data_IF_286982117465
#
_entry.id   IF_286982117465
#
_cell.length_a   1.000
_cell.length_b   1.000
_cell.length_c   1.000
_cell.angle_alpha   90.00
_cell.angle_beta   90.00
_cell.angle_gamma   90.00
#
_symmetry.space_group_name_H-M   'P 1'
#
loop_
_entity.id
_entity.type
_entity.pdbx_description
1 polymer ?
#
# COMPACT_ATOMS: atom_id res chain seq x y z
N UNK A 1 20.07 1.74 0.35
CA UNK A 1 20.33 2.52 -0.46
C UNK A 1 19.38 1.75 -1.64
N UNK A 2 19.08 0.78 -2.24
CA UNK A 2 18.52 0.25 -3.81
C UNK A 2 17.12 0.16 -3.14
N UNK A 3 17.38 -0.82 -2.06
CA UNK A 3 15.86 -1.89 -1.32
C UNK A 3 15.03 -0.27 -0.61
N UNK A 4 15.39 0.54 -0.59
CA UNK A 4 14.62 1.76 -0.17
C UNK A 4 13.68 2.32 -0.72
N UNK A 5 14.38 2.26 -1.82
CA UNK A 5 13.59 3.61 -2.89
C UNK A 5 12.70 2.80 -3.56
N UNK A 6 13.55 1.25 -3.70
CA UNK A 6 12.02 0.15 -4.79
C UNK A 6 11.16 0.49 -3.79
N UNK A 7 10.71 -0.29 -2.46
CA UNK A 7 9.94 -0.09 -1.20
C UNK A 7 8.55 1.05 -1.47
N UNK A 8 9.57 2.68 -1.54
CA UNK A 8 9.12 3.62 -2.19
C UNK A 8 8.49 3.83 -2.69
N UNK A 9 8.95 3.49 -4.19
CA UNK A 9 7.99 3.73 -5.29
C UNK A 9 7.01 2.26 -5.32
N UNK A 10 6.97 1.00 -4.71
CA UNK A 10 5.64 0.18 -4.47
C UNK A 10 4.96 1.03 -3.76
N UNK A 11 5.09 1.83 -2.46
CA UNK A 11 4.33 2.55 -1.87
C UNK A 11 3.58 3.97 -2.47
N UNK A 12 4.19 4.31 -3.38
CA UNK A 12 3.65 5.27 -3.91
C UNK A 12 2.28 4.73 -5.11
N UNK A 13 2.99 3.72 -5.94
CA UNK A 13 1.96 3.03 -7.00
C UNK A 13 0.28 2.40 -6.00
N UNK A 14 0.96 1.88 -4.67
CA UNK A 14 -0.58 1.03 -3.90
C UNK A 14 -0.79 2.74 -3.48
N UNK A 15 -0.17 3.84 -3.12
CA UNK A 15 -1.16 4.72 -2.86
C UNK A 15 -2.30 5.38 -4.08
N UNK A 16 -0.96 5.75 -4.53
CA UNK A 16 -1.53 5.90 -6.21
C UNK A 16 -2.79 5.67 -6.83
N UNK A 17 -3.28 4.33 -6.63
CA UNK A 17 -4.04 2.66 -7.34
C UNK A 17 -5.35 3.26 -6.62
N UNK A 18 -4.99 3.83 -5.17
CA UNK A 18 -6.46 2.98 -4.20
C UNK A 18 -7.12 4.93 -3.85
N UNK A 19 -6.39 5.75 -4.64
CA UNK A 19 -6.81 7.35 -3.79
C UNK A 19 -7.07 7.60 -5.33
N UNK A 20 -6.21 7.13 -6.58
CA UNK A 20 -6.98 6.71 -8.59
C UNK A 20 -8.68 6.55 -8.23
N UNK A 21 -9.03 6.91 -9.84
CA UNK A 21 -10.43 6.76 -10.34
C UNK A 21 -10.30 4.96 -10.84
N UNK A 22 -9.05 4.55 -11.00
CA UNK A 22 -8.72 3.02 -11.04
C UNK A 22 -8.36 2.45 -10.49
N UNK A 23 -8.98 2.22 -9.30
CA UNK A 23 -8.75 1.09 -7.80
C UNK A 23 -8.92 -0.37 -8.85
N UNK A 24 -8.13 -0.76 -8.89
CA UNK A 24 -7.58 -2.05 -9.68
C UNK A 24 -6.57 -2.93 -8.74
N UNK A 25 -7.61 -3.99 -8.46
CA UNK A 25 -7.34 -4.59 -7.11
C UNK A 25 -6.19 -5.80 -7.39
N UNK A 26 -5.91 -5.80 -8.74
CA UNK A 26 -4.34 -6.57 -9.61
C UNK A 26 -3.35 -5.91 -9.40
N UNK A 27 -3.31 -4.53 -9.36
CA UNK A 27 -2.13 -3.86 -8.56
C UNK A 27 -2.23 -3.36 -7.46
N UNK A 28 -3.04 -3.26 -6.21
CA UNK A 28 -3.16 -3.53 -5.16
C UNK A 28 -2.18 -4.63 -5.03
N UNK A 29 -2.89 -5.57 -5.39
CA UNK A 29 -2.42 -7.25 -5.05
C UNK A 29 -0.62 -7.46 -5.50
N UNK A 30 -0.41 -6.80 -6.57
CA UNK A 30 1.02 -6.45 -6.77
C UNK A 30 2.22 -5.40 -6.39
N UNK A 31 1.28 -4.62 -5.44
CA UNK A 31 2.46 -4.20 -4.59
C UNK A 31 2.56 -4.54 -3.57
N UNK A 32 1.11 -5.26 -2.87
CA UNK A 32 1.07 -5.57 -1.27
C UNK A 32 2.60 -6.80 -1.39
N UNK A 33 1.99 -8.06 -2.45
CA UNK A 33 2.80 -9.08 -2.45
C UNK A 33 4.31 -8.54 -2.87
N UNK A 34 4.83 -7.66 -3.52
CA UNK A 34 5.82 -7.27 -4.09
C UNK A 34 6.74 -6.63 -2.91
N UNK A 35 6.07 -5.84 -1.52
CA UNK A 35 6.68 -5.51 -0.67
C UNK A 35 6.76 -5.95 0.28
N UNK A 36 6.32 -7.03 0.27
CA UNK A 36 5.97 -8.01 1.42
C UNK A 36 7.61 -8.90 1.38
N UNK A 37 7.28 -9.40 -0.12
CA UNK A 37 8.82 -9.63 -0.19
C UNK A 37 10.32 -8.98 -0.20
N UNK A 38 10.46 -8.22 -0.60
CA UNK A 38 11.06 -6.93 -0.82
C UNK A 38 11.97 -6.73 1.05
N UNK A 39 10.81 -6.70 1.83
CA UNK A 39 11.46 -6.76 3.17
C UNK A 39 11.29 -7.99 4.10
N UNK A 40 11.28 -9.40 3.13
CA UNK A 40 11.43 -10.39 3.82
C UNK A 40 10.44 -11.11 4.92
N UNK A 41 9.32 -10.50 4.94
CA UNK A 41 8.47 -10.50 6.31
C UNK A 41 8.26 -12.27 5.75
N UNK A 42 8.19 -12.51 7.46
CA UNK A 42 8.21 -13.75 7.80
C UNK A 42 6.63 -14.56 6.87
N UNK A 43 6.70 -16.07 6.92
CA UNK A 43 5.90 -16.66 5.77
C UNK A 43 4.72 -16.39 6.61
N UNK A 44 4.23 -16.66 7.59
CA UNK A 44 2.90 -16.24 8.85
C UNK A 44 2.46 -14.95 8.35
N UNK A 45 3.28 -13.65 8.47
CA UNK A 45 2.70 -12.94 8.35
C UNK A 45 2.41 -12.58 6.52
N UNK A 46 3.44 -12.84 5.30
CA UNK A 46 3.08 -12.81 4.40
C UNK A 46 1.59 -14.20 3.56
N UNK A 47 1.38 -15.30 4.65
CA UNK A 47 0.30 -16.02 4.17
C UNK A 47 -1.20 -14.91 4.39
N UNK A 48 -0.78 -14.27 5.91
CA UNK A 48 -2.07 -13.11 6.35
C UNK A 48 -2.37 -12.20 5.39
N UNK A 49 -1.13 -11.35 4.83
CA UNK A 49 -1.37 -10.62 3.53
C UNK A 49 -1.98 -10.93 2.15
N UNK A 50 -1.64 -12.44 1.97
CA UNK A 50 -2.19 -13.03 0.83
C UNK A 50 -4.09 -13.23 0.83
N UNK A 51 -4.43 -13.31 2.16
CA UNK A 51 -5.53 -14.03 2.60
C UNK A 51 -6.63 -12.90 2.57
N UNK A 52 -6.03 -11.66 3.46
CA UNK A 52 -6.43 -10.55 3.47
C UNK A 52 -6.98 -9.67 2.22
N UNK A 53 -5.89 -10.10 0.78
CA UNK A 53 -5.97 -9.80 -0.56
C UNK A 53 -7.38 -10.58 -0.88
N UNK A 54 -7.46 -11.74 -0.67
CA UNK A 54 -8.45 -12.70 -1.08
C UNK A 54 -9.48 -12.06 -0.94
N UNK A 55 -9.82 -12.16 0.37
CA UNK A 55 -11.15 -11.40 1.19
C UNK A 55 -11.29 -9.96 0.23
N UNK A 56 -10.47 -9.44 0.15
CA UNK A 56 -10.45 -8.11 -0.42
C UNK A 56 -11.29 -8.09 -1.76
N UNK A 57 -10.98 -8.94 -2.34
CA UNK A 57 -11.20 -9.26 -4.10
C UNK A 57 -12.63 -9.98 -4.40
N UNK A 58 -12.56 -10.46 -2.84
CA UNK A 58 -14.16 -11.10 -3.05
C UNK A 58 -15.52 -10.39 -2.63
N UNK A 59 -15.06 -9.63 -1.34
CA UNK A 59 -15.80 -8.11 -0.78
C UNK A 59 -15.78 -7.01 -1.62
N UNK A 60 -14.82 -7.10 -2.70
CA UNK A 60 -14.06 -5.65 -3.78
C UNK A 60 -14.80 -4.56 -2.33
N UNK A 61 -13.76 -4.73 -1.67
CA UNK A 61 -13.22 -3.71 -0.52
C UNK A 61 -12.02 -3.41 0.36
N UNK A 62 -10.97 -3.11 0.19
CA UNK A 62 -9.65 -3.07 1.10
C UNK A 62 -10.01 -3.28 2.34
N UNK A 63 -9.37 -4.89 2.34
CA UNK A 63 -9.54 -5.13 4.30
C UNK A 63 -8.04 -3.97 4.41
N UNK A 64 -8.71 -3.44 5.84
CA UNK A 64 -7.89 -2.20 6.69
C UNK A 64 -6.78 -2.81 6.89
N UNK A 65 -6.12 -4.71 7.43
CA UNK A 65 -5.44 -4.69 7.67
C UNK A 65 -3.91 -4.55 6.52
N UNK A 66 -4.42 -4.12 5.54
CA UNK A 66 -3.44 -4.04 4.16
C UNK A 66 -3.35 -2.57 4.35
N UNK A 67 -4.12 -1.98 4.52
CA UNK A 67 -3.61 -0.45 4.81
C UNK A 67 -2.56 -0.03 5.64
N UNK A 68 -3.23 -0.72 7.16
CA UNK A 68 -2.23 -0.46 8.09
C UNK A 68 -0.86 -1.21 7.67
N UNK A 69 -1.05 -2.41 7.40
CA UNK A 69 0.61 -2.93 6.80
C UNK A 69 1.65 -1.92 5.80
N UNK A 70 0.78 -1.59 4.60
CA UNK A 70 1.29 -0.07 3.73
C UNK A 70 1.25 0.88 4.73
N UNK A 71 0.62 1.86 5.71
CA UNK A 71 1.34 2.88 6.66
C UNK A 71 2.17 2.33 6.89
N UNK A 72 2.69 1.29 7.65
CA UNK A 72 3.50 0.89 9.00
C UNK A 72 4.83 0.75 8.46
N UNK A 73 4.78 0.30 7.18
CA UNK A 73 5.75 0.54 5.93
C UNK A 73 6.37 1.51 5.67
N UNK A 74 5.44 2.38 5.40
CA UNK A 74 6.02 4.05 4.96
C UNK A 74 5.94 5.00 6.36
N UNK A 75 5.77 4.45 7.03
CA UNK A 75 6.31 5.64 8.51
C UNK A 75 7.72 4.63 8.65
N UNK A 76 7.99 3.25 8.46
CA UNK A 76 9.27 3.19 8.64
C UNK A 76 10.50 3.51 7.74
N UNK A 77 10.35 3.86 6.75
CA UNK A 77 10.41 4.53 5.54
C UNK A 77 11.20 5.68 5.95
N UNK A 78 11.74 6.09 6.55
CA UNK A 78 12.40 7.53 6.89
C UNK A 78 12.31 8.53 5.65
N UNK A 79 11.46 9.71 6.18
CA UNK A 79 11.07 10.53 5.52
C UNK A 79 11.59 11.52 4.37
N UNK A 80 13.18 10.94 4.09
CA UNK A 80 14.09 11.65 3.31
C UNK A 80 14.45 10.53 1.83
N UNK A 81 13.93 9.34 2.26
CA UNK A 81 13.63 8.97 0.93
C UNK A 81 12.55 8.92 0.02
N UNK A 82 11.60 9.49 1.09
CA UNK A 82 10.05 9.45 0.32
C UNK A 82 10.03 11.14 -0.32
N UNK A 83 10.61 12.27 0.36
CA UNK A 83 10.82 13.53 0.09
C UNK A 83 11.55 14.02 -1.65
N UNK A 84 13.07 13.11 -1.69
CA UNK A 84 13.42 12.98 -3.38
C UNK A 84 12.45 12.10 -4.11
N UNK A 85 12.03 11.40 -3.93
CA UNK A 85 10.58 10.43 -5.16
C UNK A 85 9.50 10.80 -5.15
N UNK A 86 9.34 11.96 -4.21
CA UNK A 86 7.46 11.68 -4.17
C UNK A 86 7.36 13.40 -4.60
N UNK A 87 7.98 14.38 -4.95
CA UNK A 87 7.85 15.86 -5.44
C UNK A 87 7.41 16.25 -4.28
N UNK A 88 7.37 16.30 -3.33
CA UNK A 88 6.58 17.59 -2.35
C UNK A 88 5.14 17.51 -2.22
N UNK A 89 5.01 16.56 -1.31
CA UNK A 89 3.91 16.77 -0.40
C UNK A 89 3.55 15.93 0.76
N UNK A 90 3.35 16.18 2.13
CA UNK A 90 3.59 15.76 3.58
C UNK A 90 1.97 14.53 3.94
N UNK A 91 2.59 13.51 4.06
CA UNK A 91 1.82 12.22 4.31
C UNK A 91 0.94 13.04 5.44
N UNK A 92 0.72 13.85 6.10
CA UNK A 92 -0.40 14.19 7.35
C UNK A 92 -1.43 14.41 6.41
N UNK A 93 -1.65 15.14 5.56
CA UNK A 93 -2.57 15.28 4.66
C UNK A 93 -3.36 14.31 4.55
N UNK A 94 -2.92 13.15 4.02
CA UNK A 94 -3.94 11.88 3.71
C UNK A 94 -4.35 11.09 4.28
N UNK A 95 -3.72 10.85 5.57
CA UNK A 95 -4.69 10.38 6.61
C UNK A 95 -6.10 10.03 6.45
N UNK A 96 -6.57 11.58 6.53
CA UNK A 96 -8.05 11.92 6.78
C UNK A 96 -9.13 11.09 5.53
N UNK A 97 -8.57 10.97 4.51
CA UNK A 97 -9.24 10.82 3.63
C UNK A 97 -9.58 9.42 3.44
N UNK A 98 -8.94 8.47 4.36
CA UNK A 98 -8.98 6.88 4.37
C UNK A 98 -10.31 6.52 5.17
N UNK A 99 -10.99 7.78 5.60
CA UNK A 99 -12.55 6.72 6.64
C UNK A 99 -13.62 6.22 5.65
N UNK A 100 -13.51 5.98 4.02
CA UNK A 100 -14.71 5.21 3.67
C UNK A 100 -13.87 5.06 2.32
N UNK A 101 -13.11 4.22 1.73
CA UNK A 101 -13.05 3.59 0.54
C UNK A 101 -13.94 2.98 -0.20
N UNK A 102 -15.06 3.39 -0.52
CA UNK A 102 -15.90 2.39 -1.12
C UNK A 102 -15.42 2.25 -2.54
N UNK A 103 -15.09 0.89 -3.20
CA UNK A 103 -14.62 0.52 -4.51
C UNK A 103 -15.61 0.87 -5.43
N UNK A 104 -17.46 0.62 -4.93
CA UNK A 104 -18.50 0.66 -6.16
C UNK A 104 -18.33 2.08 -6.85
N UNK A 105 -17.18 2.49 -8.00
CA UNK A 105 -17.33 3.05 -9.24
C UNK A 105 -17.04 2.09 -10.62
N UNK A 106 -18.07 1.25 -10.78
CA UNK A 106 -18.12 1.28 -11.98
C UNK A 106 -19.49 0.17 -11.99
#
# INVERSE_FOLDING_TARGET
MGGDVFQAQILRNFFDTITGTDRNLTRIYMCVVSLAKIRMEPPEKFTFLLEQLRKSKQHKELSVDILDYMCDVAAQLEIAAVQTAFGVKEVGEIQQEFGSISMDSL
#
